data_IF_777313910647
#
_entry.id   IF_777313910647
#
_cell.length_a   1.000
_cell.length_b   1.000
_cell.length_c   1.000
_cell.angle_alpha   90.00
_cell.angle_beta   90.00
_cell.angle_gamma   90.00
#
_symmetry.space_group_name_H-M   'P 1'
#
loop_
_entity.id
_entity.type
_entity.pdbx_description
1 polymer ?
#
# COMPACT_ATOMS: atom_id res chain seq x y z
N UNK A 1 51.35 18.32 -1.23
CA UNK A 1 51.77 18.44 -2.41
C UNK A 1 50.52 17.49 -2.91
N UNK A 2 49.09 18.11 -3.00
CA UNK A 2 48.02 17.40 -3.28
C UNK A 2 48.47 16.72 -4.92
N UNK A 3 48.57 15.51 -5.02
CA UNK A 3 48.21 15.03 -6.50
C UNK A 3 46.69 14.95 -6.57
N UNK A 4 46.01 15.71 -7.62
CA UNK A 4 44.93 15.89 -8.20
C UNK A 4 45.27 15.23 -9.28
N UNK A 5 44.38 13.65 -8.85
CA UNK A 5 44.33 12.63 -10.16
C UNK A 5 43.27 13.47 -11.09
N UNK A 6 43.46 13.56 -12.45
CA UNK A 6 42.64 13.87 -13.49
C UNK A 6 41.22 12.93 -13.37
N UNK A 7 40.10 13.53 -13.06
CA UNK A 7 39.17 12.07 -12.89
C UNK A 7 38.37 12.54 -14.10
N UNK A 8 38.19 10.83 -14.82
CA UNK A 8 36.84 11.37 -15.67
C UNK A 8 35.43 11.42 -15.70
N UNK A 9 35.14 12.28 -15.90
CA UNK A 9 33.46 12.73 -15.33
C UNK A 9 32.43 11.72 -15.46
N UNK A 10 32.50 10.57 -16.20
CA UNK A 10 31.55 9.53 -16.80
C UNK A 10 31.77 8.09 -15.62
N UNK A 11 32.95 8.56 -14.52
CA UNK A 11 32.96 7.32 -13.33
C UNK A 11 32.70 7.98 -12.10
N UNK A 12 32.58 6.77 -10.75
CA UNK A 12 32.54 7.30 -9.71
C UNK A 12 34.07 7.77 -9.06
N UNK A 13 34.38 8.53 -8.46
CA UNK A 13 35.65 8.91 -7.77
C UNK A 13 35.66 7.95 -6.17
N UNK A 14 36.42 6.96 -6.60
CA UNK A 14 36.28 6.05 -5.44
C UNK A 14 37.48 6.43 -4.42
N UNK A 15 37.44 7.17 -3.29
CA UNK A 15 38.64 7.70 -2.37
C UNK A 15 38.54 6.24 -1.53
N UNK A 16 40.04 5.72 -1.30
CA UNK A 16 40.19 4.43 -0.27
C UNK A 16 41.25 5.41 0.97
N UNK A 17 40.51 7.12 1.18
CA UNK A 17 40.95 7.31 2.27
C UNK A 17 40.20 7.34 3.42
N UNK A 18 40.79 7.43 4.63
CA UNK A 18 39.16 6.75 5.87
C UNK A 18 38.37 8.33 5.90
N UNK A 19 37.00 8.15 6.10
CA UNK A 19 36.17 8.65 6.40
C UNK A 19 36.65 10.75 6.73
N UNK A 20 36.96 11.47 6.23
CA UNK A 20 37.22 12.62 6.97
C UNK A 20 36.53 13.32 7.87
N UNK A 21 35.10 12.66 7.98
CA UNK A 21 34.41 13.10 9.11
C UNK A 21 34.72 12.82 10.72
N UNK A 22 35.42 11.36 10.97
CA UNK A 22 36.16 10.81 12.30
C UNK A 22 37.35 11.32 12.14
N UNK A 23 37.94 12.00 11.11
CA UNK A 23 39.52 12.35 11.22
C UNK A 23 38.96 13.92 11.69
N UNK A 24 38.05 14.64 11.52
CA UNK A 24 37.90 16.49 11.94
C UNK A 24 37.09 15.95 13.23
N UNK A 25 36.37 14.85 13.16
CA UNK A 25 36.02 14.86 14.62
C UNK A 25 36.91 15.04 15.48
N UNK A 26 37.71 13.83 15.76
CA UNK A 26 39.06 13.46 16.64
C UNK A 26 40.22 14.96 16.32
N UNK A 27 40.51 15.90 15.31
CA UNK A 27 41.13 16.84 15.30
C UNK A 27 40.54 18.01 16.08
N UNK A 28 38.82 18.16 15.68
CA UNK A 28 38.27 18.97 16.64
C UNK A 28 37.88 18.81 18.26
N UNK A 29 37.71 17.52 18.77
CA UNK A 29 38.07 17.24 19.64
C UNK A 29 39.03 17.57 20.52
N UNK A 30 40.06 17.24 19.88
CA UNK A 30 41.97 17.39 20.51
C UNK A 30 42.10 18.84 20.98
N UNK A 31 41.58 19.59 19.73
CA UNK A 31 41.25 20.80 19.53
C UNK A 31 40.84 21.94 20.57
N UNK A 32 39.78 21.57 21.09
CA UNK A 32 38.61 22.09 21.49
C UNK A 32 37.99 20.78 22.58
N UNK A 33 38.59 20.82 23.23
CA UNK A 33 37.79 19.20 24.46
C UNK A 33 36.48 19.93 25.64
N UNK A 34 36.02 20.94 25.32
CA UNK A 34 34.97 21.90 25.96
C UNK A 34 33.86 21.60 24.57
N UNK A 35 33.84 21.18 23.62
CA UNK A 35 32.85 20.69 22.58
C UNK A 35 32.15 19.17 22.86
N UNK A 36 32.78 18.44 23.32
CA UNK A 36 32.53 17.32 23.93
C UNK A 36 31.06 17.29 24.43
N UNK A 37 31.32 18.47 25.75
CA UNK A 37 30.22 18.75 26.47
C UNK A 37 28.61 19.14 25.75
N UNK A 38 28.87 19.67 23.79
CA UNK A 38 27.78 19.90 23.49
C UNK A 38 27.48 19.31 22.95
N UNK A 39 28.43 17.67 22.25
CA UNK A 39 27.55 16.44 21.67
C UNK A 39 26.47 15.99 22.42
N UNK A 40 25.72 16.35 22.94
CA UNK A 40 24.52 15.47 23.59
C UNK A 40 23.17 15.05 22.70
N UNK A 41 22.29 15.05 23.35
CA UNK A 41 20.69 14.96 23.05
C UNK A 41 19.75 16.16 23.26
N UNK A 42 19.48 16.68 22.00
CA UNK A 42 18.67 17.92 21.68
C UNK A 42 16.95 17.74 22.21
N UNK A 43 16.60 17.64 23.39
CA UNK A 43 15.53 17.39 23.67
C UNK A 43 14.19 17.69 23.35
N UNK A 44 14.53 19.41 22.61
CA UNK A 44 13.56 19.99 21.86
C UNK A 44 13.18 19.66 20.56
N UNK A 45 14.26 19.10 19.70
CA UNK A 45 13.39 18.17 18.63
C UNK A 45 12.60 17.18 18.72
N UNK A 46 12.66 16.18 20.00
CA UNK A 46 11.72 15.11 20.40
C UNK A 46 10.73 15.68 20.41
N UNK A 47 10.54 17.21 21.36
CA UNK A 47 8.84 17.33 21.04
C UNK A 47 8.88 18.33 20.03
N UNK A 48 9.37 18.87 19.66
CA UNK A 48 8.85 19.60 18.24
C UNK A 48 7.84 18.28 17.16
N UNK A 49 8.99 17.40 17.18
CA UNK A 49 8.61 16.52 16.24
C UNK A 49 6.93 15.73 16.59
N UNK A 50 7.07 15.42 18.23
CA UNK A 50 5.86 15.14 18.68
C UNK A 50 4.91 15.91 18.76
N UNK A 51 4.73 17.49 18.42
CA UNK A 51 4.06 18.06 18.50
C UNK A 51 3.14 18.61 17.20
N UNK A 52 4.58 18.28 16.32
CA UNK A 52 4.02 18.28 14.95
C UNK A 52 3.13 17.26 14.47
N UNK A 53 3.40 15.50 14.87
CA UNK A 53 2.72 14.50 14.67
C UNK A 53 1.39 14.44 15.69
N UNK A 54 1.25 15.09 16.85
CA UNK A 54 0.14 15.06 17.67
C UNK A 54 -0.73 16.56 17.30
N UNK A 55 -0.26 17.45 16.37
CA UNK A 55 -0.94 18.60 15.78
C UNK A 55 -2.67 17.96 15.23
N UNK A 56 -3.69 18.41 15.86
CA UNK A 56 -5.13 18.35 15.09
C UNK A 56 -5.01 18.36 13.26
N UNK A 57 -4.28 19.37 13.28
CA UNK A 57 -3.86 20.03 12.04
C UNK A 57 -3.26 18.66 11.07
N UNK A 58 -2.24 18.52 11.69
CA UNK A 58 -1.73 17.64 11.08
C UNK A 58 -2.22 16.25 10.31
N UNK A 59 -2.98 15.67 11.51
CA UNK A 59 -3.73 14.50 11.65
C UNK A 59 -4.68 14.82 10.56
N UNK A 60 -5.67 16.00 10.41
CA UNK A 60 -6.76 15.70 9.64
C UNK A 60 -6.29 15.81 8.57
N UNK A 61 -5.32 16.68 8.30
CA UNK A 61 -4.48 17.03 6.71
C UNK A 61 -4.07 15.37 6.04
N UNK A 62 -3.00 14.98 7.01
CA UNK A 62 -2.63 13.49 7.01
C UNK A 62 -3.75 12.46 6.43
N UNK A 63 -5.16 12.69 6.97
CA UNK A 63 -5.80 11.62 6.92
C UNK A 63 -6.86 12.07 5.78
N UNK A 64 -7.10 13.07 5.25
CA UNK A 64 -8.16 13.45 4.14
C UNK A 64 -7.20 13.27 3.07
N UNK A 65 -6.12 13.52 3.09
CA UNK A 65 -4.60 13.69 2.04
C UNK A 65 -4.48 12.17 1.35
N UNK A 66 -4.02 11.51 2.30
CA UNK A 66 -3.90 9.95 2.46
C UNK A 66 -5.02 9.18 2.06
N UNK A 67 -6.20 9.10 2.97
CA UNK A 67 -7.07 8.73 2.23
C UNK A 67 -8.01 8.98 1.10
N UNK A 68 -8.21 9.92 0.38
CA UNK A 68 -8.25 10.74 -0.74
C UNK A 68 -6.98 9.89 -1.79
N UNK A 69 -5.90 9.64 -1.84
CA UNK A 69 -5.12 9.19 -2.14
C UNK A 69 -4.72 7.94 -2.59
N UNK A 70 -4.96 7.20 -0.94
CA UNK A 70 -5.25 5.68 -1.15
C UNK A 70 -6.55 4.99 -2.01
N UNK A 71 -7.43 5.67 -1.81
CA UNK A 71 -8.61 5.77 -2.38
C UNK A 71 -8.74 5.86 -3.69
N UNK A 72 -8.28 6.42 -4.62
CA UNK A 72 -7.97 6.81 -6.05
C UNK A 72 -6.81 5.94 -6.35
N UNK A 73 -5.77 5.32 -5.95
CA UNK A 73 -5.15 4.57 -6.11
C UNK A 73 -5.70 2.68 -6.15
N UNK A 74 -6.39 2.89 -5.22
CA UNK A 74 -7.34 1.34 -5.58
C UNK A 74 -8.29 1.40 -6.50
N UNK A 75 -9.25 2.38 -6.73
CA UNK A 75 -9.97 2.32 -7.66
C UNK A 75 -8.96 2.34 -8.51
N UNK A 76 -8.33 3.05 -9.27
CA UNK A 76 -7.08 3.10 -10.62
C UNK A 76 -6.97 1.55 -10.48
N UNK A 77 -6.84 1.17 -9.68
CA UNK A 77 -6.35 -0.77 -9.54
C UNK A 77 -7.53 -1.72 -9.49
N UNK A 78 -8.51 -0.81 -9.50
CA UNK A 78 -9.48 -1.88 -9.58
C UNK A 78 -10.15 -2.13 -11.14
N UNK A 79 -9.98 -0.53 -11.58
CA UNK A 79 -10.14 -0.20 -13.39
C UNK A 79 -9.35 -0.96 -13.88
N UNK A 80 -8.00 -0.70 -13.95
CA UNK A 80 -6.44 -1.26 -14.70
C UNK A 80 -6.75 -2.73 -14.88
N UNK A 81 -6.93 -3.56 -13.84
CA UNK A 81 -6.91 -5.53 -13.59
C UNK A 81 -7.75 -5.56 -14.78
N UNK A 82 -8.87 -5.63 -14.90
CA UNK A 82 -9.65 -5.99 -16.32
C UNK A 82 -8.88 -5.69 -17.79
N UNK A 83 -8.21 -4.64 -17.52
CA UNK A 83 -7.69 -4.14 -18.50
C UNK A 83 -8.58 -2.56 -19.56
N UNK A 84 -8.91 -1.85 -18.27
CA UNK A 84 -9.66 -0.53 -18.89
C UNK A 84 -9.24 0.35 -19.47
N UNK A 85 -8.07 0.56 -18.84
CA UNK A 85 -7.40 1.79 -19.23
C UNK A 85 -6.79 2.31 -20.18
N UNK A 86 -6.51 0.86 -20.97
CA UNK A 86 -5.68 1.12 -22.48
C UNK A 86 -5.81 -0.14 -23.20
N UNK A 87 -5.56 0.04 -24.73
CA UNK A 87 -6.12 -1.19 -25.74
C UNK A 87 -4.46 -2.38 -25.62
N UNK A 88 -3.37 -2.14 -24.92
CA UNK A 88 -2.90 -2.97 -25.04
C UNK A 88 -2.50 -3.46 -23.67
N UNK A 89 -2.47 -4.26 -23.35
CA UNK A 89 -2.29 -5.24 -22.28
C UNK A 89 -0.83 -4.76 -21.56
N UNK A 90 0.07 -4.51 -21.67
CA UNK A 90 1.42 -4.20 -20.86
C UNK A 90 1.47 -2.88 -21.14
N UNK A 91 0.65 -1.62 -21.06
CA UNK A 91 0.49 -0.75 -20.77
C UNK A 91 -0.45 -0.55 -19.60
N UNK A 92 -1.40 -1.52 -19.38
CA UNK A 92 -2.30 -1.81 -18.45
C UNK A 92 -1.17 -2.23 -17.07
N UNK A 93 -0.93 -3.42 -17.36
CA UNK A 93 0.38 -3.73 -16.48
C UNK A 93 1.22 -3.11 -15.96
N UNK A 94 2.18 -2.24 -16.71
CA UNK A 94 3.20 -1.25 -16.68
C UNK A 94 2.17 -0.16 -15.89
N UNK A 95 1.16 0.48 -16.13
CA UNK A 95 0.46 1.32 -15.11
C UNK A 95 0.26 0.67 -13.61
N UNK A 96 -0.26 -0.33 -13.99
CA UNK A 96 -0.57 -1.34 -12.63
C UNK A 96 0.25 -1.65 -11.76
N UNK A 97 1.87 -1.52 -12.08
CA UNK A 97 3.41 -1.51 -11.03
C UNK A 97 3.13 -0.23 -10.86
N UNK A 98 3.39 0.97 -11.47
CA UNK A 98 3.47 2.55 -11.16
C UNK A 98 2.46 3.09 -10.01
N UNK A 99 0.94 2.49 -10.45
CA UNK A 99 0.41 2.68 -9.20
C UNK A 99 0.54 2.23 -7.95
N UNK A 100 0.78 0.66 -8.07
CA UNK A 100 1.44 0.45 -6.86
C UNK A 100 2.75 0.65 -5.94
N UNK A 101 3.49 1.63 -6.80
CA UNK A 101 4.82 2.17 -6.09
C UNK A 101 4.99 2.87 -4.79
N UNK A 102 3.19 3.78 -4.35
CA UNK A 102 3.35 4.18 -3.31
C UNK A 102 2.77 3.39 -2.05
N UNK A 103 2.09 1.93 -2.56
CA UNK A 103 1.54 1.08 -1.54
C UNK A 103 3.06 0.32 -0.83
N UNK A 104 3.83 0.09 -1.88
CA UNK A 104 5.10 -0.19 -1.08
C UNK A 104 5.33 -2.17 -1.40
N UNK A 105 3.97 -2.53 -1.26
CA UNK A 105 3.54 -3.82 -1.19
C UNK A 105 2.84 -4.18 -2.55
N UNK A 106 3.21 -5.32 -3.66
CA UNK A 106 2.85 -6.16 -4.34
C UNK A 106 1.42 -6.38 -4.65
N UNK A 107 0.46 -5.43 -4.00
CA UNK A 107 -0.98 -5.47 -4.18
C UNK A 107 -1.81 -5.73 -5.34
N UNK A 108 -1.20 -5.18 -6.47
CA UNK A 108 -2.11 -5.25 -7.75
C UNK A 108 -1.85 -6.71 -8.05
N UNK A 109 -0.82 -7.57 -7.72
CA UNK A 109 -0.82 -9.19 -8.40
C UNK A 109 -1.67 -9.72 -7.88
N UNK A 110 -1.84 -9.61 -6.48
CA UNK A 110 -3.13 -10.83 -5.69
C UNK A 110 -4.15 -10.26 -5.78
N UNK A 111 -4.54 -8.81 -5.90
CA UNK A 111 -5.65 -8.25 -6.28
C UNK A 111 -6.69 -8.75 -7.72
N UNK A 112 -5.76 -8.58 -8.54
CA UNK A 112 -6.75 -9.89 -9.85
C UNK A 112 -7.16 -10.58 -9.67
N UNK A 113 -6.73 -11.54 -8.46
CA UNK A 113 -7.67 -12.95 -8.44
C UNK A 113 -8.60 -12.60 -7.31
N UNK A 114 -8.57 -11.87 -6.37
CA UNK A 114 -9.86 -11.66 -5.82
C UNK A 114 -10.70 -10.72 -5.83
N UNK A 115 -10.40 -9.97 -6.68
CA UNK A 115 -11.60 -8.82 -7.86
C UNK A 115 -12.58 -9.86 -8.96
N UNK A 116 -11.75 -10.88 -9.21
CA UNK A 116 -12.04 -12.37 -9.80
C UNK A 116 -13.52 -13.25 -9.32
N UNK A 117 -12.70 -13.42 -8.05
CA UNK A 117 -13.31 -14.04 -7.32
C UNK A 117 -14.61 -13.29 -6.43
N UNK A 118 -14.32 -12.00 -6.21
CA UNK A 118 -15.59 -10.72 -5.77
C UNK A 118 -16.67 -10.74 -6.67
N UNK A 119 -16.58 -10.69 -8.28
CA UNK A 119 -17.25 -10.65 -9.24
C UNK A 119 -18.02 -11.67 -9.36
N UNK A 120 -17.39 -12.87 -8.90
CA UNK A 120 -18.42 -14.50 -9.67
C UNK A 120 -18.86 -14.91 -8.61
N UNK A 121 -18.49 -14.36 -7.29
CA UNK A 121 -19.36 -14.60 -6.23
C UNK A 121 -20.00 -13.50 -4.89
N UNK A 122 -20.28 -12.26 -6.37
CA UNK A 122 -20.74 -11.26 -5.26
C UNK A 122 -22.20 -11.43 -4.58
N UNK A 123 -21.83 -11.08 -3.11
CA UNK A 123 -22.97 -10.85 -2.52
C UNK A 123 -22.97 -12.50 -1.50
N UNK A 124 -22.38 -13.49 -1.92
CA UNK A 124 -22.38 -14.73 -1.56
C UNK A 124 -21.76 -14.82 -0.16
N UNK A 125 -22.00 -14.84 0.86
CA UNK A 125 -22.05 -15.30 2.12
C UNK A 125 -20.78 -16.10 2.26
N UNK A 126 -19.46 -16.29 3.08
CA UNK A 126 -18.03 -16.81 2.85
C UNK A 126 -17.06 -16.94 1.94
N UNK A 127 -17.46 -17.15 0.63
CA UNK A 127 -17.31 -17.20 -1.04
C UNK A 127 -16.99 -15.30 -1.28
N UNK A 128 -17.29 -14.62 -0.97
CA UNK A 128 -17.03 -12.99 -1.38
C UNK A 128 -15.80 -12.65 -0.33
N UNK A 129 -15.53 -11.96 -0.83
CA UNK A 129 -14.06 -11.48 0.60
C UNK A 129 -14.29 -10.07 0.55
N UNK A 130 -15.20 -9.50 0.03
CA UNK A 130 -15.62 -8.16 0.46
C UNK A 130 -17.15 -8.01 1.50
N UNK A 131 -17.36 -8.99 2.16
CA UNK A 131 -18.42 -9.02 2.81
C UNK A 131 -17.76 -8.93 4.14
N UNK A 132 -18.46 -8.60 5.21
CA UNK A 132 -18.08 -8.57 6.81
C UNK A 132 -18.59 -9.59 7.18
N UNK A 133 -17.65 -9.88 7.80
CA UNK A 133 -17.65 -10.99 9.04
C UNK A 133 -19.01 -10.35 9.93
N UNK A 134 -19.48 -12.15 10.80
CA UNK A 134 -20.57 -11.73 11.74
C UNK A 134 -19.16 -11.16 13.00
N UNK A 135 -18.44 -10.75 13.47
CA UNK A 135 -17.67 -10.43 14.10
C UNK A 135 -17.14 -9.20 13.39
N UNK A 136 -17.13 -8.90 12.66
CA UNK A 136 -16.63 -7.52 12.07
C UNK A 136 -17.71 -6.57 12.17
N UNK A 137 -19.23 -7.01 11.28
CA UNK A 137 -20.36 -7.06 12.10
C UNK A 137 -20.45 -6.40 13.52
N UNK A 138 -19.97 -6.94 14.31
CA UNK A 138 -20.83 -6.99 15.58
C UNK A 138 -19.36 -5.90 16.20
N UNK A 139 -18.56 -5.64 15.92
CA UNK A 139 -17.28 -4.88 15.99
C UNK A 139 -17.64 -3.61 15.24
N UNK A 140 -18.48 -3.25 14.26
CA UNK A 140 -18.62 -2.08 13.83
C UNK A 140 -19.77 -1.35 14.37
N UNK A 141 -20.63 -2.27 14.72
CA UNK A 141 -21.80 -2.09 15.36
C UNK A 141 -21.98 -1.43 16.61
N UNK A 142 -20.23 -2.13 17.48
CA UNK A 142 -20.37 -2.10 18.87
C UNK A 142 -19.27 -0.05 18.62
N UNK A 143 -18.55 -0.08 17.75
CA UNK A 143 -17.61 0.80 17.36
C UNK A 143 -18.75 2.07 17.12
N UNK A 144 -19.49 1.96 16.20
CA UNK A 144 -20.23 3.08 15.12
C UNK A 144 -21.86 3.32 15.74
N UNK A 145 -22.34 2.62 16.72
CA UNK A 145 -23.23 2.67 17.13
C UNK A 145 -23.97 3.96 18.12
N UNK A 146 -22.48 4.83 18.43
CA UNK A 146 -22.49 6.05 19.20
C UNK A 146 -22.82 7.24 18.26
N UNK A 147 -22.53 7.21 17.11
CA UNK A 147 -22.68 8.57 16.30
C UNK A 147 -23.44 8.18 15.01
N UNK A 148 -24.65 8.74 14.52
CA UNK A 148 -25.09 8.25 13.23
C UNK A 148 -25.05 9.31 11.66
N UNK A 149 -23.10 9.10 11.68
CA UNK A 149 -22.49 9.90 10.60
C UNK A 149 -21.33 8.69 10.21
N UNK A 150 -21.70 8.02 8.96
CA UNK A 150 -20.50 7.75 8.18
C UNK A 150 -19.25 7.72 8.40
N UNK A 151 -18.47 6.77 8.55
CA UNK A 151 -17.60 6.67 8.43
C UNK A 151 -17.02 4.73 8.26
N UNK A 152 -18.03 4.48 7.13
CA UNK A 152 -17.42 3.25 6.37
C UNK A 152 -16.40 3.15 6.24
N UNK A 153 -14.87 2.43 6.75
CA UNK A 153 -13.70 2.45 6.20
C UNK A 153 -12.86 1.46 6.55
N UNK A 154 -13.46 0.77 7.68
CA UNK A 154 -12.26 -0.56 7.83
C UNK A 154 -12.79 -1.71 7.63
N UNK A 155 -12.94 -1.83 6.67
CA UNK A 155 -12.82 -3.43 6.42
C UNK A 155 -11.42 -3.97 5.66
N UNK A 156 -10.81 -4.81 7.06
CA UNK A 156 -10.06 -5.85 7.17
C UNK A 156 -9.74 -6.45 6.18
N UNK A 157 -9.11 -5.91 4.55
CA UNK A 157 -8.84 -6.90 4.17
C UNK A 157 -8.63 -7.87 4.15
N UNK A 158 -9.41 -9.31 4.09
CA UNK A 158 -8.39 -10.71 4.63
C UNK A 158 -7.33 -10.92 3.98
N UNK A 159 -5.75 -11.45 5.29
CA UNK A 159 -5.09 -11.90 4.39
C UNK A 159 -5.66 -13.21 4.20
N UNK A 160 -6.09 -14.02 3.28
CA UNK A 160 -6.33 -15.56 2.80
C UNK A 160 -5.48 -15.71 2.67
N UNK A 161 -4.70 -16.28 4.08
CA UNK A 161 -3.64 -17.07 4.13
C UNK A 161 -4.08 -18.68 3.79
N UNK A 162 -2.79 -19.08 2.86
CA UNK A 162 -3.05 -20.18 1.97
C UNK A 162 -3.22 -21.76 2.24
N UNK A 163 -4.38 -21.35 3.21
CA UNK A 163 -5.01 -23.03 3.90
C UNK A 163 -6.01 -23.05 3.00
N UNK A 164 -5.43 -24.45 2.25
CA UNK A 164 -6.02 -25.32 1.51
C UNK A 164 -7.23 -26.03 2.53
N UNK A 165 -7.87 -25.92 2.46
CA UNK A 165 -9.32 -26.34 3.44
C UNK A 165 -9.55 -27.63 3.25
N UNK A 166 -9.14 -29.17 2.96
CA UNK A 166 -10.07 -29.87 2.51
C UNK A 166 -11.38 -29.98 2.78
N UNK A 167 -11.87 -29.39 4.19
CA UNK A 167 -12.97 -30.20 4.48
C UNK A 167 -14.27 -28.94 3.32
N UNK A 168 -14.06 -27.94 2.71
CA UNK A 168 -15.22 -27.08 2.52
C UNK A 168 -15.61 -27.37 0.98
N UNK A 169 -15.18 -28.02 0.52
CA UNK A 169 -15.21 -29.22 -0.87
C UNK A 169 -16.90 -29.86 -0.85
N UNK A 170 -16.75 -30.41 0.46
CA UNK A 170 -18.06 -30.96 0.25
C UNK A 170 -19.76 -30.25 0.62
N UNK A 171 -19.35 -29.01 0.40
CA UNK A 171 -21.21 -28.01 0.61
C UNK A 171 -21.02 -26.72 -0.57
N UNK A 172 -20.81 -27.70 -1.94
CA UNK A 172 -20.50 -26.67 -2.83
C UNK A 172 -21.29 -27.52 -3.93
N UNK A 173 -21.98 -28.67 -3.77
CA UNK A 173 -22.61 -29.58 -5.07
C UNK A 173 -24.01 -29.04 -4.54
N UNK A 174 -24.75 -28.01 -4.49
CA UNK A 174 -26.80 -27.99 -4.46
C UNK A 174 -26.66 -28.11 -6.43
N UNK A 175 -26.25 -28.78 -7.27
CA UNK A 175 -26.37 -28.50 -8.80
C UNK A 175 -27.20 -27.59 -9.58
N UNK A 176 -28.43 -27.62 -8.74
CA UNK A 176 -29.88 -26.65 -9.29
C UNK A 176 -30.32 -25.33 -9.33
N UNK A 177 -29.37 -24.38 -8.79
CA UNK A 177 -28.96 -23.46 -8.72
C UNK A 177 -27.71 -22.17 -9.49
N UNK A 178 -27.12 -22.82 -10.15
CA UNK A 178 -26.58 -22.30 -11.49
C UNK A 178 -27.17 -22.41 -12.50
N UNK A 179 -27.52 -20.78 -12.42
CA UNK A 179 -28.17 -19.92 -13.80
C UNK A 179 -26.72 -19.71 -14.49
N UNK A 180 -27.03 -20.74 -15.37
CA UNK A 180 -26.12 -21.06 -16.43
C UNK A 180 -26.13 -19.49 -17.07
N UNK A 181 -25.27 -18.28 -16.76
CA UNK A 181 -24.71 -17.26 -18.14
C UNK A 181 -23.70 -17.76 -18.61
N UNK A 182 -23.68 -17.65 -20.26
CA UNK A 182 -22.53 -18.09 -20.38
C UNK A 182 -21.41 -17.21 -20.60
N UNK A 183 -20.72 -17.39 -19.78
CA UNK A 183 -19.33 -16.75 -19.49
C UNK A 183 -18.85 -16.06 -21.32
N UNK A 184 -19.07 -16.97 -22.32
CA UNK A 184 -18.59 -16.12 -23.67
C UNK A 184 -18.95 -15.49 -23.90
N UNK A 185 -20.32 -15.04 -23.68
CA UNK A 185 -21.47 -13.63 -23.86
C UNK A 185 -20.40 -12.14 -23.71
N UNK A 186 -20.77 -12.09 -22.34
CA UNK A 186 -19.66 -11.33 -21.33
C UNK A 186 -18.51 -10.70 -22.08
N UNK A 187 -17.60 -11.87 -22.84
CA UNK A 187 -16.34 -10.93 -23.29
C UNK A 187 -16.70 -10.59 -24.60
N UNK A 188 -17.99 -10.78 -26.04
CA UNK A 188 -18.49 -10.28 -26.98
C UNK A 188 -19.05 -8.87 -26.14
N UNK A 189 -19.82 -8.84 -25.29
CA UNK A 189 -20.47 -7.33 -25.17
C UNK A 189 -19.60 -6.34 -24.78
N UNK A 190 -18.32 -6.80 -24.15
CA UNK A 190 -17.65 -5.32 -23.25
C UNK A 190 -16.52 -5.40 -24.76
N UNK A 191 -16.47 -5.87 -25.58
CA UNK A 191 -15.39 -5.85 -26.73
C UNK A 191 -16.69 -4.88 -27.86
N UNK A 192 -17.75 -5.31 -27.82
CA UNK A 192 -18.97 -4.64 -28.63
C UNK A 192 -19.63 -3.07 -28.67
N UNK A 193 -19.09 -2.71 -27.18
CA UNK A 193 -19.76 -1.02 -26.95
C UNK A 193 -18.06 -0.43 -26.62
N UNK A 194 -17.35 -0.05 -27.40
CA UNK A 194 -16.37 0.68 -27.52
C UNK A 194 -16.73 1.39 -28.74
#
# INVERSE_FOLDING_TARGET
>A
MFHFYLQDPANFLWLHTKEPHCLHHLEIVRKHPRVTKLMGYEPLMKNIMFGIVSSPLFIVLVYIISSTANHNLFLTTHEVTPNFMFPSVWQNKTLAVFVNLPIGIPYTAAFKKYHIEHHKFLGQDGLNTNLPTNLELYLLNVFFAYDGNALNAVVLTRPKIITTWPGAAKRILKPNLLVKRPQRECRALMISSA
#
